data_IF_529832133187
#
_entry.id   IF_529832133187
#
_cell.length_a   1.000
_cell.length_b   1.000
_cell.length_c   1.000
_cell.angle_alpha   90.00
_cell.angle_beta   90.00
_cell.angle_gamma   90.00
#
_symmetry.space_group_name_H-M   'P 1'
#
loop_
_entity.id
_entity.type
_entity.pdbx_description
1 polymer ?
#
# COMPACT_ATOMS: atom_id res chain seq x y z
N UNK A 1 26.14 66.60 10.02
CA UNK A 1 24.58 66.25 10.24
C UNK A 1 24.78 64.66 9.55
N UNK A 2 24.55 63.34 10.01
CA UNK A 2 24.46 62.08 9.41
C UNK A 2 22.98 62.35 8.90
N UNK A 3 22.67 61.89 7.43
CA UNK A 3 21.59 62.07 6.89
C UNK A 3 20.79 60.16 7.74
N UNK A 4 19.64 60.67 8.35
CA UNK A 4 19.36 59.41 9.06
C UNK A 4 18.61 58.23 7.83
N UNK A 5 19.41 56.83 8.04
CA UNK A 5 18.68 55.85 6.90
C UNK A 5 17.76 55.58 6.91
N UNK A 6 17.04 55.41 5.11
CA UNK A 6 15.76 55.25 5.14
C UNK A 6 15.46 53.42 5.52
N UNK A 7 13.98 53.71 6.01
CA UNK A 7 14.01 52.31 6.86
C UNK A 7 12.92 51.29 5.54
N UNK A 8 13.78 50.09 5.71
CA UNK A 8 13.34 49.09 5.16
C UNK A 8 12.65 47.79 5.46
N UNK A 9 11.48 47.41 5.34
CA UNK A 9 10.74 46.13 5.99
C UNK A 9 10.57 44.86 4.88
N UNK A 10 12.09 43.58 5.02
CA UNK A 10 11.62 42.73 4.32
C UNK A 10 10.86 41.61 4.75
N UNK A 11 9.82 41.13 4.38
CA UNK A 11 9.25 39.99 4.79
C UNK A 11 8.48 38.72 3.99
N UNK A 12 9.08 37.70 4.42
CA UNK A 12 9.33 36.66 3.49
C UNK A 12 10.12 35.57 4.72
N UNK A 13 9.17 34.16 4.25
CA UNK A 13 9.05 33.23 5.21
C UNK A 13 10.67 32.50 4.59
N UNK A 14 11.58 32.71 3.53
CA UNK A 14 12.62 32.16 3.20
C UNK A 14 13.75 33.03 3.67
N UNK A 15 14.39 32.32 4.82
CA UNK A 15 15.75 33.06 5.15
C UNK A 15 17.04 33.40 4.00
N UNK A 16 17.06 33.10 3.28
CA UNK A 16 18.04 33.15 2.22
C UNK A 16 17.66 34.37 1.78
N UNK A 17 16.36 35.11 1.24
CA UNK A 17 15.97 35.89 1.32
C UNK A 17 16.25 37.06 1.43
N UNK A 18 15.99 36.97 2.93
CA UNK A 18 16.88 37.84 4.49
C UNK A 18 17.96 38.12 4.03
N UNK A 19 18.91 37.07 4.02
CA UNK A 19 20.60 36.78 4.11
C UNK A 19 20.93 38.16 3.05
N UNK A 20 20.14 37.31 1.49
CA UNK A 20 20.51 37.85 0.20
C UNK A 20 20.41 39.74 0.57
N UNK A 21 19.46 40.20 1.10
CA UNK A 21 19.18 41.90 0.73
C UNK A 21 19.79 42.19 2.38
N UNK A 22 20.22 41.49 3.43
CA UNK A 22 20.61 42.26 4.87
C UNK A 22 22.20 41.91 4.47
N UNK A 23 22.84 41.12 3.40
CA UNK A 23 24.48 41.29 3.32
C UNK A 23 24.68 41.76 2.25
N UNK A 24 23.66 42.25 1.66
CA UNK A 24 23.87 43.16 -0.29
C UNK A 24 24.91 44.46 0.21
N UNK A 25 25.81 44.62 -0.75
CA UNK A 25 26.39 45.46 -0.49
C UNK A 25 25.78 47.26 -0.50
N UNK A 26 24.44 47.10 -0.91
CA UNK A 26 24.48 48.80 -0.56
C UNK A 26 23.14 48.51 0.69
N UNK A 27 23.36 47.72 1.34
CA UNK A 27 22.48 46.96 2.77
C UNK A 27 22.43 48.17 3.45
N UNK A 28 24.03 48.37 3.82
CA UNK A 28 24.60 49.76 4.63
C UNK A 28 24.14 51.02 4.46
N UNK A 29 23.34 51.15 3.39
CA UNK A 29 22.81 52.62 3.03
C UNK A 29 21.94 52.56 3.90
N UNK A 30 20.80 51.76 4.49
CA UNK A 30 19.64 51.96 4.66
C UNK A 30 19.69 50.95 6.09
N UNK A 31 18.37 51.52 6.98
CA UNK A 31 18.32 50.29 8.37
C UNK A 31 17.13 49.39 7.67
N UNK A 32 17.38 48.18 7.31
CA UNK A 32 16.83 47.36 7.52
C UNK A 32 16.20 45.96 8.54
N UNK A 33 14.96 46.03 8.62
CA UNK A 33 14.53 44.35 9.27
C UNK A 33 13.87 43.89 8.84
N UNK A 34 14.02 42.62 9.23
CA UNK A 34 13.23 41.36 8.48
C UNK A 34 11.83 40.52 9.04
N UNK A 35 10.99 40.14 8.10
CA UNK A 35 10.12 39.57 9.58
C UNK A 35 9.65 38.31 8.50
N UNK A 36 9.70 37.29 9.12
CA UNK A 36 9.50 35.89 8.50
C UNK A 36 8.05 35.15 8.43
N UNK A 37 6.99 35.83 8.85
CA UNK A 37 5.24 35.74 8.59
C UNK A 37 4.59 37.39 8.68
N UNK A 38 3.30 37.79 8.80
CA UNK A 38 2.55 38.08 8.34
C UNK A 38 2.47 39.24 9.64
N UNK A 39 2.26 38.00 10.91
CA UNK A 39 2.23 38.51 12.31
C UNK A 39 3.29 39.61 12.61
N UNK A 40 4.54 39.25 12.17
CA UNK A 40 5.25 39.93 12.33
C UNK A 40 5.64 40.99 11.47
N UNK A 41 5.30 41.08 10.15
CA UNK A 41 5.93 42.17 9.37
C UNK A 41 4.51 43.33 10.01
N UNK A 42 2.99 42.86 10.40
CA UNK A 42 2.27 43.80 11.49
C UNK A 42 2.67 44.52 11.86
N UNK A 43 2.72 43.97 13.45
CA UNK A 43 3.82 44.34 13.82
C UNK A 43 4.72 45.70 14.16
N UNK A 44 5.60 45.30 12.66
CA UNK A 44 6.94 45.95 12.29
C UNK A 44 6.34 46.84 11.50
N UNK A 45 5.56 47.11 10.76
CA UNK A 45 4.83 48.10 10.20
C UNK A 45 4.29 48.67 11.30
N UNK A 46 4.31 48.74 12.32
CA UNK A 46 3.75 49.72 13.06
C UNK A 46 4.75 50.42 14.10
N UNK A 47 5.74 49.28 14.78
CA UNK A 47 7.00 49.77 15.24
C UNK A 47 8.22 50.12 14.55
N UNK A 48 8.09 49.82 13.63
CA UNK A 48 9.49 50.10 12.54
C UNK A 48 9.20 51.18 11.98
N UNK A 49 8.18 51.48 11.24
CA UNK A 49 7.14 52.39 10.62
C UNK A 49 8.55 52.52 9.12
N UNK A 50 8.35 51.49 8.43
CA UNK A 50 9.23 51.53 7.32
C UNK A 50 8.80 52.51 6.41
N UNK A 51 9.95 52.99 5.67
CA UNK A 51 8.83 53.49 4.42
C UNK A 51 8.80 52.75 3.08
N UNK A 52 9.63 51.67 3.17
CA UNK A 52 9.17 50.29 2.00
C UNK A 52 9.17 49.08 2.48
N UNK A 53 8.07 48.43 2.31
CA UNK A 53 8.34 47.05 2.54
C UNK A 53 8.22 45.99 1.32
N UNK A 54 8.89 45.34 1.52
CA UNK A 54 8.98 44.02 0.30
C UNK A 54 8.46 43.09 0.94
N UNK A 55 7.39 42.58 0.51
CA UNK A 55 6.49 41.65 0.96
C UNK A 55 5.93 40.11 0.55
N UNK A 56 6.40 38.94 0.52
CA UNK A 56 6.56 37.86 -0.20
C UNK A 56 4.99 37.89 -0.12
N UNK A 57 4.52 37.29 -1.79
CA UNK A 57 3.22 36.89 -2.26
C UNK A 57 2.03 35.66 -0.42
N UNK A 58 3.22 34.81 -0.72
CA UNK A 58 2.82 34.05 0.15
C UNK A 58 3.67 33.69 1.46
N UNK A 59 3.39 34.59 2.46
CA UNK A 59 3.65 34.86 3.21
C UNK A 59 2.72 34.11 4.22
N UNK A 60 3.26 33.52 4.88
CA UNK A 60 2.15 32.70 6.60
C UNK A 60 1.67 33.75 7.06
N UNK A 61 0.48 33.15 8.04
CA UNK A 61 -0.39 33.74 8.71
C UNK A 61 -0.81 35.43 7.87
N UNK A 62 -0.16 36.07 6.96
CA UNK A 62 -1.16 36.72 6.33
C UNK A 62 -0.52 36.96 5.22
N UNK A 63 -1.28 36.83 3.81
CA UNK A 63 -0.58 36.97 2.61
C UNK A 63 -0.13 38.24 1.83
N UNK A 64 0.46 38.55 1.19
CA UNK A 64 1.41 39.96 1.14
C UNK A 64 0.44 40.94 0.12
N UNK A 65 -0.67 40.74 -0.31
CA UNK A 65 -1.69 40.85 -0.52
C UNK A 65 -2.48 41.35 0.47
N UNK A 66 -2.77 40.78 1.49
CA UNK A 66 -3.61 41.05 2.82
C UNK A 66 -2.73 42.37 3.43
N UNK A 67 -1.46 42.16 3.18
CA UNK A 67 -0.64 43.11 3.57
C UNK A 67 -0.55 44.48 3.11
N UNK A 68 -0.90 44.31 2.06
CA UNK A 68 -0.59 45.49 1.16
C UNK A 68 -2.18 46.43 1.47
N UNK A 69 -3.32 45.58 1.50
CA UNK A 69 -4.95 45.98 2.18
C UNK A 69 -4.31 46.97 3.26
N UNK A 70 -4.24 46.57 4.36
CA UNK A 70 -3.78 46.67 5.44
C UNK A 70 -3.14 47.80 5.34
N UNK A 71 -1.66 48.33 4.83
CA UNK A 71 -1.19 49.54 5.06
C UNK A 71 -1.89 50.37 3.85
N UNK A 72 -2.68 50.27 2.57
CA UNK A 72 -3.81 51.12 2.27
C UNK A 72 -4.90 51.64 2.79
N UNK A 73 -5.34 50.78 3.95
CA UNK A 73 -6.16 51.16 5.05
C UNK A 73 -6.15 51.93 6.00
N UNK A 74 -4.81 51.98 6.72
CA UNK A 74 -4.37 52.52 8.15
C UNK A 74 -3.35 53.68 7.79
N UNK A 75 -4.16 54.87 8.28
CA UNK A 75 -3.61 56.18 7.95
C UNK A 75 -2.25 56.63 8.74
N UNK A 76 -1.60 56.28 9.64
CA UNK A 76 -0.39 55.85 9.90
C UNK A 76 0.85 55.26 8.98
N UNK A 77 0.53 54.57 8.13
CA UNK A 77 1.53 53.17 7.45
C UNK A 77 0.84 53.37 6.05
N UNK A 78 0.31 54.50 5.63
CA UNK A 78 -0.91 53.95 4.55
C UNK A 78 0.53 54.96 3.22
N UNK A 79 1.55 55.62 4.03
CA UNK A 79 2.46 56.65 2.89
C UNK A 79 3.88 55.20 2.84
N UNK A 80 3.48 54.01 3.00
CA UNK A 80 4.50 52.87 3.30
C UNK A 80 4.67 52.24 1.52
N UNK A 81 5.69 52.79 0.68
CA UNK A 81 5.74 51.89 -0.51
C UNK A 81 5.29 50.19 -0.24
N UNK A 82 5.36 49.40 -1.12
CA UNK A 82 4.68 48.26 -1.38
C UNK A 82 5.87 47.53 -2.50
N UNK A 83 6.51 46.67 -2.57
CA UNK A 83 7.04 45.85 -3.35
C UNK A 83 6.75 44.64 -2.64
N UNK A 84 5.94 43.89 -3.57
CA UNK A 84 5.46 42.70 -3.56
C UNK A 84 6.60 41.34 -4.47
N UNK A 85 6.78 40.49 -3.18
CA UNK A 85 7.49 39.40 -4.31
C UNK A 85 6.86 37.89 -4.70
N UNK A 86 7.42 37.02 -5.59
CA UNK A 86 6.83 35.88 -5.52
C UNK A 86 7.30 34.60 -6.53
N UNK A 87 7.77 33.54 -6.23
CA UNK A 87 8.37 32.74 -7.14
C UNK A 87 7.16 32.22 -8.31
N UNK A 88 5.71 32.35 -8.29
CA UNK A 88 5.14 32.43 -9.06
C UNK A 88 4.29 33.77 -9.47
N UNK A 89 4.46 34.25 -10.47
CA UNK A 89 4.19 35.55 -11.41
C UNK A 89 2.82 34.77 -11.93
N UNK A 90 1.67 34.52 -11.18
CA UNK A 90 0.78 34.21 -12.29
C UNK A 90 -0.15 35.61 -12.79
N UNK A 91 -0.74 36.02 -13.68
CA UNK A 91 -1.26 37.56 -14.11
C UNK A 91 -1.95 37.85 -13.10
N UNK A 92 -2.92 37.04 -12.66
CA UNK A 92 -3.87 37.54 -11.70
C UNK A 92 -3.25 37.84 -10.46
N UNK A 93 -2.22 37.47 -10.08
CA UNK A 93 -1.98 37.99 -8.64
C UNK A 93 -1.28 39.40 -8.94
N UNK A 94 -0.12 39.40 -10.01
CA UNK A 94 0.02 40.72 -10.75
C UNK A 94 -0.57 41.89 -10.47
N UNK A 95 -1.90 41.13 -11.31
CA UNK A 95 -2.89 42.79 -12.04
C UNK A 95 -3.12 42.67 -10.36
N UNK A 96 -3.84 42.09 -9.82
CA UNK A 96 -4.24 42.25 -8.32
C UNK A 96 -3.25 43.15 -7.38
N UNK A 97 -2.10 43.74 -7.40
CA UNK A 97 -0.98 43.57 -6.52
C UNK A 97 -1.18 45.07 -7.20
N UNK A 98 -0.90 45.27 -8.24
CA UNK A 98 -0.56 46.46 -8.82
C UNK A 98 -2.04 47.32 -8.69
N UNK A 99 -2.80 46.93 -8.85
CA UNK A 99 -4.54 47.52 -9.04
C UNK A 99 -4.87 48.01 -7.67
N UNK A 100 -4.21 47.37 -6.65
CA UNK A 100 -4.35 47.57 -5.10
C UNK A 100 -3.11 48.58 -4.46
N UNK A 101 -2.32 49.33 -5.42
CA UNK A 101 -1.34 50.62 -5.10
C UNK A 101 -0.32 49.75 -4.59
N UNK A 102 0.50 48.44 -4.90
CA UNK A 102 1.55 48.42 -4.70
C UNK A 102 2.63 48.61 -5.86
N UNK A 103 3.83 49.51 -5.24
CA UNK A 103 4.75 50.03 -6.27
C UNK A 103 5.30 49.12 -6.98
N UNK A 104 5.74 47.90 -7.43
CA UNK A 104 5.80 46.82 -8.10
C UNK A 104 5.71 45.34 -7.30
N UNK A 105 5.83 44.64 -8.03
CA UNK A 105 5.62 43.10 -8.40
C UNK A 105 7.13 42.49 -8.68
N UNK A 106 7.38 41.76 -8.43
CA UNK A 106 8.66 41.01 -8.24
C UNK A 106 8.93 39.65 -8.42
N UNK A 107 8.83 39.06 -9.63
CA UNK A 107 9.53 37.72 -9.84
C UNK A 107 10.51 36.99 -9.00
N UNK A 108 10.53 35.89 -8.53
CA UNK A 108 11.50 35.26 -7.97
C UNK A 108 12.10 34.42 -8.55
N UNK A 109 13.52 33.79 -8.44
CA UNK A 109 14.40 34.33 -8.02
C UNK A 109 15.17 35.52 -8.53
N UNK A 110 15.82 36.39 -8.04
CA UNK A 110 16.34 38.13 -8.16
C UNK A 110 17.48 37.98 -7.61
N UNK A 111 18.19 38.89 -8.67
CA UNK A 111 19.76 38.99 -7.95
C UNK A 111 19.41 40.35 -6.89
N UNK A 112 20.75 40.37 -5.83
CA UNK A 112 21.04 41.65 -5.07
C UNK A 112 20.67 42.62 -5.81
N UNK A 113 21.79 42.92 -6.81
CA UNK A 113 21.82 43.89 -7.99
C UNK A 113 20.21 44.28 -8.61
N UNK A 114 19.21 43.93 -8.55
CA UNK A 114 18.12 44.23 -8.90
C UNK A 114 17.28 44.27 -7.81
N UNK A 115 17.22 43.91 -6.79
CA UNK A 115 16.14 44.37 -5.55
C UNK A 115 16.71 45.76 -5.08
N UNK A 116 17.91 45.80 -5.28
CA UNK A 116 18.62 47.19 -4.76
C UNK A 116 18.76 48.65 -5.34
N UNK A 117 18.20 48.12 -6.71
CA UNK A 117 18.37 48.75 -8.02
C UNK A 117 16.85 49.23 -7.70
N UNK A 118 15.47 48.41 -7.60
CA UNK A 118 14.28 48.99 -7.65
C UNK A 118 14.22 49.70 -6.04
N UNK A 119 15.17 49.53 -5.52
CA UNK A 119 14.71 49.90 -3.70
C UNK A 119 14.98 51.38 -4.24
N UNK A 120 16.05 52.02 -5.02
CA UNK A 120 16.65 53.03 -5.43
C UNK A 120 15.80 53.64 -6.16
N UNK A 121 15.36 52.69 -7.26
CA UNK A 121 14.61 54.03 -8.09
C UNK A 121 12.79 54.16 -7.42
N UNK A 122 12.73 53.58 -6.42
CA UNK A 122 11.58 53.84 -5.53
C UNK A 122 11.89 55.23 -4.63
N UNK A 123 13.38 55.43 -4.06
CA UNK A 123 13.24 56.41 -3.34
C UNK A 123 13.43 57.88 -3.71
N UNK A 124 13.79 57.65 -5.10
CA UNK A 124 14.28 58.81 -5.92
C UNK A 124 12.76 59.24 -6.80
N UNK A 125 11.63 58.51 -6.28
CA UNK A 125 10.16 58.50 -7.10
C UNK A 125 10.54 58.12 -8.53
N UNK A 126 11.33 57.16 -9.39
CA UNK A 126 11.33 56.83 -10.42
C UNK A 126 10.61 55.76 -10.95
N UNK A 127 10.20 54.82 -10.09
CA UNK A 127 9.79 53.34 -9.90
C UNK A 127 8.01 53.29 -10.41
N UNK A 128 8.66 52.85 -11.64
CA UNK A 128 7.45 52.43 -12.67
C UNK A 128 7.17 50.47 -12.78
N UNK A 129 6.11 50.13 -12.66
CA UNK A 129 5.58 48.67 -12.68
C UNK A 129 6.09 48.36 -14.18
N UNK A 130 6.87 47.14 -13.88
CA UNK A 130 6.75 46.73 -15.24
C UNK A 130 5.15 45.99 -16.23
N UNK A 131 4.70 45.91 -17.11
CA UNK A 131 4.04 45.22 -17.79
C UNK A 131 4.30 43.14 -17.34
N UNK A 132 3.25 42.72 -17.06
CA UNK A 132 3.30 41.26 -16.59
C UNK A 132 3.95 41.02 -17.75
N UNK A 133 5.24 39.61 -17.26
CA UNK A 133 6.37 39.12 -18.74
C UNK A 133 5.30 38.00 -18.93
N UNK A 134 4.71 37.82 -20.35
CA UNK A 134 4.25 36.57 -21.37
C UNK A 134 4.90 35.83 -21.04
N UNK A 135 6.30 35.39 -20.83
CA UNK A 135 7.30 34.25 -20.59
C UNK A 135 7.83 33.95 -19.25
N UNK A 136 7.84 33.81 -18.21
CA UNK A 136 7.97 33.34 -16.90
C UNK A 136 9.01 31.97 -17.48
N UNK A 137 10.62 32.50 -17.65
CA UNK A 137 11.71 31.19 -17.32
C UNK A 137 11.41 29.86 -16.07
N UNK A 138 11.13 29.22 -16.51
CA UNK A 138 11.26 28.06 -14.95
C UNK A 138 12.72 28.03 -14.35
N UNK A 139 12.10 28.49 -12.93
CA UNK A 139 13.47 29.33 -12.49
C UNK A 139 14.45 28.06 -11.53
N UNK A 140 13.22 27.03 -10.76
CA UNK A 140 12.83 25.62 -10.97
C UNK A 140 14.03 24.48 -11.32
N UNK A 141 14.86 24.48 -10.56
CA UNK A 141 15.87 23.45 -10.63
C UNK A 141 15.46 22.24 -9.97
N UNK A 142 14.92 21.53 -11.33
CA UNK A 142 14.61 20.16 -11.27
C UNK A 142 15.49 19.45 -10.60
N UNK A 143 16.97 19.50 -10.87
CA UNK A 143 18.07 18.25 -10.55
C UNK A 143 17.93 17.48 -9.51
N UNK A 144 17.43 17.96 -8.35
CA UNK A 144 17.39 17.52 -7.07
C UNK A 144 15.85 17.36 -6.74
N UNK A 145 15.26 16.12 -7.42
CA UNK A 145 13.80 15.21 -7.18
C UNK A 145 14.11 14.32 -6.43
N UNK A 146 13.32 13.98 -5.38
CA UNK A 146 13.05 12.72 -4.70
C UNK A 146 12.76 11.88 -5.42
N UNK A 147 13.31 10.97 -6.41
CA UNK A 147 13.15 9.66 -7.03
C UNK A 147 12.77 8.26 -6.00
N UNK A 148 12.36 8.01 -5.50
CA UNK A 148 12.33 6.65 -4.32
C UNK A 148 12.68 5.40 -5.58
N UNK A 149 14.02 4.86 -5.26
CA UNK A 149 14.08 3.42 -5.56
C UNK A 149 13.12 2.32 -5.61
N UNK A 150 12.19 1.94 -6.55
CA UNK A 150 11.72 0.72 -6.75
C UNK A 150 12.78 -0.73 -6.09
N UNK A 151 12.29 -0.98 -5.49
CA UNK A 151 12.98 -2.64 -4.85
C UNK A 151 11.80 -3.62 -5.52
N UNK A 152 12.59 -4.18 -6.21
CA UNK A 152 12.43 -5.69 -6.77
C UNK A 152 12.81 -6.65 -5.80
N UNK A 153 11.85 -7.42 -5.22
CA UNK A 153 12.36 -8.68 -4.29
C UNK A 153 12.07 -9.78 -5.37
N UNK A 154 13.28 -10.41 -5.24
CA UNK A 154 13.83 -11.91 -5.26
C UNK A 154 13.25 -13.03 -4.84
N UNK A 155 12.25 -12.84 -3.92
CA UNK A 155 11.47 -13.43 -2.70
C UNK A 155 10.39 -13.18 -2.62
N UNK A 156 8.97 -13.77 -2.94
CA UNK A 156 7.58 -12.91 -2.25
C UNK A 156 7.04 -14.43 -2.61
N UNK A 157 5.47 -13.63 -1.53
CA UNK A 157 4.57 -14.73 -2.11
C UNK A 157 3.35 -13.60 -2.53
N UNK A 158 2.56 -14.34 -3.50
CA UNK A 158 1.60 -13.20 -4.18
C UNK A 158 0.40 -14.04 -4.21
N UNK A 159 -0.76 -13.17 -3.76
CA UNK A 159 -1.52 -13.75 -3.71
C UNK A 159 -2.71 -13.49 -5.03
N UNK A 160 -3.36 -14.33 -5.65
CA UNK A 160 -3.99 -14.49 -7.03
C UNK A 160 -5.32 -14.56 -7.10
N UNK A 161 -5.89 -15.52 -5.93
CA UNK A 161 -7.29 -15.23 -5.78
C UNK A 161 -6.84 -15.37 -3.60
N UNK A 162 -8.44 -14.91 -3.33
CA UNK A 162 -8.48 -14.70 -2.22
C UNK A 162 -9.66 -15.34 -1.34
N UNK A 163 -10.51 -15.12 -2.43
CA UNK A 163 -12.15 -15.74 -2.30
C UNK A 163 -12.09 -17.36 -2.17
N UNK A 164 -12.99 -17.55 -1.01
CA UNK A 164 -13.82 -19.25 -0.56
C UNK A 164 -14.79 -19.18 -1.29
N UNK A 165 -14.92 -20.89 -1.33
CA UNK A 165 -16.21 -21.47 -1.94
C UNK A 165 -16.22 -21.45 -3.34
N UNK A 166 -16.47 -19.21 -3.74
CA UNK A 166 -17.01 -19.22 -5.60
C UNK A 166 -16.36 -17.92 -5.53
N UNK A 167 -16.40 -17.87 -7.03
CA UNK A 167 -15.80 -16.28 -6.96
C UNK A 167 -17.19 -15.45 -6.86
N UNK A 168 -16.58 -13.92 -7.05
CA UNK A 168 -17.51 -13.02 -6.82
C UNK A 168 -17.13 -11.94 -7.94
N UNK A 169 -18.39 -11.38 -8.01
CA UNK A 169 -17.50 -10.09 -9.06
C UNK A 169 -18.98 -8.77 -8.91
N UNK A 170 -18.68 -7.60 -9.19
CA UNK A 170 -19.18 -6.15 -8.82
C UNK A 170 -18.76 -5.06 -8.07
N UNK A 171 -19.14 -4.13 -7.83
CA UNK A 171 -18.92 -2.83 -7.55
C UNK A 171 -18.76 -3.01 -5.65
N UNK A 172 -19.03 -3.93 -5.34
CA UNK A 172 -18.91 -4.32 -3.93
C UNK A 172 -17.44 -5.43 -3.65
N UNK A 173 -16.90 -5.88 -4.52
CA UNK A 173 -15.81 -6.54 -4.52
C UNK A 173 -14.05 -6.00 -4.94
N UNK A 174 -14.38 -4.61 -5.52
CA UNK A 174 -13.29 -4.27 -5.64
C UNK A 174 -12.37 -4.04 -5.04
N UNK A 175 -11.82 -3.96 -3.67
CA UNK A 175 -10.63 -3.70 -3.11
C UNK A 175 -9.98 -4.94 -2.74
N UNK A 176 -11.18 -6.09 -2.12
CA UNK A 176 -10.33 -7.15 -1.51
C UNK A 176 -10.07 -7.93 -3.00
N UNK A 177 -11.06 -8.22 -3.89
CA UNK A 177 -10.99 -8.94 -5.28
C UNK A 177 -11.86 -10.19 -5.36
N UNK A 178 -11.85 -11.03 -6.05
CA UNK A 178 -13.38 -11.77 -6.48
C UNK A 178 -12.56 -13.39 -7.04
N UNK A 179 -11.58 -13.40 -7.08
CA UNK A 179 -10.88 -14.35 -7.73
C UNK A 179 -10.78 -15.20 -6.76
N UNK A 180 -10.67 -16.78 -6.82
CA UNK A 180 -10.91 -17.94 -5.52
C UNK A 180 -9.37 -18.42 -5.57
N UNK A 181 -8.96 -18.97 -4.37
CA UNK A 181 -7.51 -19.15 -3.72
C UNK A 181 -6.69 -19.68 -5.13
N UNK A 182 -5.42 -19.13 -5.37
CA UNK A 182 -4.55 -18.88 -5.73
C UNK A 182 -3.38 -18.40 -4.92
N UNK A 183 -2.69 -19.04 -4.85
CA UNK A 183 -1.10 -18.20 -3.97
C UNK A 183 0.33 -18.96 -5.06
N UNK A 184 1.13 -17.76 -4.86
CA UNK A 184 2.02 -17.57 -5.57
C UNK A 184 3.43 -17.40 -5.12
N UNK A 185 4.15 -18.42 -4.07
CA UNK A 185 5.76 -18.38 -3.72
C UNK A 185 6.77 -18.69 -4.87
N UNK A 186 7.31 -17.42 -4.35
CA UNK A 186 8.60 -17.06 -5.75
C UNK A 186 10.07 -17.10 -4.66
N UNK A 187 11.10 -17.55 -5.15
CA UNK A 187 12.32 -17.17 -4.89
C UNK A 187 13.31 -17.57 -6.08
N UNK A 188 13.59 -16.14 -6.65
CA UNK A 188 14.30 -16.70 -7.85
C UNK A 188 13.72 -16.81 -8.89
N UNK A 189 14.27 -17.87 -10.12
CA UNK A 189 13.34 -18.48 -10.85
C UNK A 189 12.66 -19.66 -10.45
N UNK A 190 12.57 -19.76 -9.43
CA UNK A 190 11.79 -21.35 -8.77
C UNK A 190 10.36 -20.68 -8.40
N UNK A 191 9.43 -21.36 -8.34
CA UNK A 191 7.69 -21.25 -8.51
C UNK A 191 7.15 -22.06 -8.19
N UNK A 192 6.80 -21.75 -7.10
CA UNK A 192 5.57 -22.92 -6.31
C UNK A 192 4.08 -22.12 -6.71
N UNK A 193 2.88 -22.49 -6.91
CA UNK A 193 1.97 -22.59 -7.33
C UNK A 193 0.61 -23.17 -5.97
N UNK A 194 0.17 -22.81 -5.11
CA UNK A 194 -0.66 -23.88 -4.18
C UNK A 194 -2.09 -22.78 -4.56
N UNK A 195 -2.55 -24.00 -4.78
CA UNK A 195 -4.44 -24.31 -5.46
C UNK A 195 -4.41 -23.13 -6.84
N UNK A 196 -5.32 -24.03 -7.44
CA UNK A 196 -5.58 -23.18 -8.81
C UNK A 196 -7.59 -22.73 -9.01
N UNK A 197 -7.57 -22.22 -8.02
CA UNK A 197 -8.87 -21.41 -8.18
C UNK A 197 -8.76 -20.43 -9.32
N UNK A 198 -9.89 -19.25 -9.70
CA UNK A 198 -9.62 -18.57 -10.68
C UNK A 198 -9.02 -17.34 -10.58
N UNK A 199 -8.05 -16.91 -9.60
CA UNK A 199 -7.21 -16.34 -9.87
C UNK A 199 -5.41 -16.84 -10.30
N UNK A 200 -5.49 -18.14 -10.94
CA UNK A 200 -4.84 -19.01 -11.90
C UNK A 200 -4.41 -18.08 -13.03
N UNK A 201 -5.88 -18.07 -13.52
CA UNK A 201 -5.55 -17.25 -14.94
C UNK A 201 -5.03 -16.06 -14.89
N UNK A 202 -4.78 -14.98 -14.06
CA UNK A 202 -4.42 -14.31 -14.22
C UNK A 202 -2.77 -14.43 -14.20
N UNK A 203 -2.12 -14.95 -12.80
CA UNK A 203 -0.93 -15.72 -13.44
C UNK A 203 -0.20 -16.31 -14.35
N UNK A 204 -1.43 -17.04 -14.88
CA UNK A 204 -0.83 -17.91 -15.82
C UNK A 204 -0.60 -16.88 -17.50
N UNK A 205 -1.03 -15.40 -17.08
CA UNK A 205 -0.92 -14.35 -18.02
C UNK A 205 0.16 -14.03 -17.88
N UNK A 206 0.68 -13.99 -16.81
CA UNK A 206 2.12 -13.53 -16.27
C UNK A 206 3.47 -14.59 -16.93
N UNK A 207 3.13 -15.70 -17.34
CA UNK A 207 4.23 -16.42 -17.54
C UNK A 207 4.64 -16.44 -19.30
N UNK A 208 5.76 -16.25 -19.44
CA UNK A 208 6.23 -16.48 -20.72
C UNK A 208 5.93 -18.02 -21.03
N UNK A 209 6.05 -17.98 -22.52
CA UNK A 209 5.48 -19.10 -23.56
C UNK A 209 6.70 -20.28 -23.44
N UNK A 210 7.89 -19.92 -22.70
CA UNK A 210 8.93 -20.90 -22.62
C UNK A 210 9.54 -20.59 -21.46
N UNK A 211 9.72 -21.69 -20.37
CA UNK A 211 10.43 -21.74 -19.27
C UNK A 211 11.19 -23.12 -19.40
N UNK A 212 12.69 -22.98 -18.54
CA UNK A 212 13.46 -23.89 -18.22
C UNK A 212 12.81 -25.06 -17.46
N UNK A 213 11.83 -24.38 -16.39
CA UNK A 213 11.44 -25.35 -15.14
C UNK A 213 10.31 -25.48 -15.50
N UNK A 214 9.62 -26.62 -14.40
CA UNK A 214 8.35 -26.95 -14.92
C UNK A 214 7.36 -26.23 -13.55
N UNK A 215 6.12 -25.89 -14.28
CA UNK A 215 5.17 -25.22 -12.98
C UNK A 215 4.67 -26.35 -12.08
N UNK A 216 4.67 -25.92 -10.81
CA UNK A 216 4.75 -27.20 -10.11
C UNK A 216 3.27 -26.03 -8.99
N UNK A 217 2.11 -26.86 -9.42
CA UNK A 217 1.09 -26.76 -8.80
C UNK A 217 0.71 -27.76 -7.27
N UNK A 218 0.74 -27.71 -6.25
CA UNK A 218 0.38 -28.04 -5.27
C UNK A 218 -1.11 -27.56 -4.63
N UNK A 219 -2.10 -28.84 -4.40
CA UNK A 219 -3.65 -28.36 -3.84
C UNK A 219 -3.67 -29.30 -2.77
N UNK A 220 -4.42 -28.30 -2.08
CA UNK A 220 -4.62 -28.18 -0.64
C UNK A 220 -5.45 -29.25 -0.81
N UNK A 221 -6.43 -29.24 -1.15
CA UNK A 221 -7.60 -30.36 -1.43
C UNK A 221 -8.61 -30.18 -3.15
N UNK A 222 -9.33 -30.59 -3.53
CA UNK A 222 -10.21 -30.71 -4.60
C UNK A 222 -11.45 -30.16 -4.43
N UNK A 223 -11.68 -29.22 -3.90
CA UNK A 223 -13.04 -28.24 -4.29
C UNK A 223 -13.01 -27.52 -5.24
N UNK A 224 -13.99 -27.22 -5.51
CA UNK A 224 -14.29 -26.40 -7.30
C UNK A 224 -13.45 -25.25 -7.01
N UNK A 225 -13.71 -24.80 -6.03
CA UNK A 225 -12.86 -22.93 -5.79
C UNK A 225 -11.04 -23.05 -5.99
N UNK A 226 -10.89 -24.48 -5.65
CA UNK A 226 -9.57 -24.61 -5.51
C UNK A 226 -9.02 -24.82 -6.97
N UNK A 227 -9.94 -25.37 -7.53
CA UNK A 227 -9.54 -26.11 -9.16
C UNK A 227 -9.73 -25.60 -10.37
N UNK A 228 -11.18 -24.43 -10.13
CA UNK A 228 -12.06 -23.85 -11.67
C UNK A 228 -11.36 -23.12 -12.23
N UNK A 229 -10.08 -22.73 -11.84
CA UNK A 229 -9.30 -21.51 -12.68
C UNK A 229 -8.22 -22.59 -13.68
N UNK A 230 -7.97 -23.82 -13.31
CA UNK A 230 -7.12 -24.76 -13.90
C UNK A 230 -7.08 -24.66 -15.31
N UNK A 231 -8.03 -24.74 -16.21
CA UNK A 231 -8.89 -24.83 -17.50
C UNK A 231 -8.49 -23.64 -18.18
N UNK A 232 -8.19 -22.31 -17.51
CA UNK A 232 -7.85 -21.36 -17.85
C UNK A 232 -6.31 -20.37 -17.63
N UNK A 233 -5.26 -21.85 -17.55
CA UNK A 233 -4.23 -21.64 -16.76
C UNK A 233 -3.46 -21.95 -18.30
N UNK A 234 -2.87 -20.81 -19.04
CA UNK A 234 -2.25 -20.76 -20.25
C UNK A 234 -1.31 -21.49 -20.38
N UNK A 235 -0.16 -21.75 -19.10
CA UNK A 235 0.85 -22.84 -19.85
C UNK A 235 0.64 -23.90 -19.98
N UNK A 236 -0.58 -24.27 -19.86
CA UNK A 236 -1.56 -25.74 -19.92
C UNK A 236 -1.28 -25.87 -21.59
N UNK A 237 -1.43 -25.01 -22.39
CA UNK A 237 -1.74 -25.26 -24.20
C UNK A 237 -0.19 -24.53 -24.89
N UNK A 238 0.73 -24.69 -24.15
CA UNK A 238 1.92 -24.35 -24.41
C UNK A 238 2.71 -25.85 -24.50
N UNK A 239 3.02 -26.04 -26.06
CA UNK A 239 3.63 -27.61 -26.35
C UNK A 239 5.40 -27.75 -25.48
N UNK A 240 5.62 -26.23 -25.02
CA UNK A 240 7.27 -26.72 -24.79
C UNK A 240 6.58 -26.49 -22.68
N UNK A 241 6.01 -26.69 -22.50
CA UNK A 241 5.56 -26.01 -20.68
C UNK A 241 5.77 -27.76 -20.26
N UNK A 242 5.83 -27.87 -19.11
CA UNK A 242 5.59 -29.10 -18.41
C UNK A 242 4.99 -28.49 -16.89
N UNK A 243 3.76 -29.14 -16.80
CA UNK A 243 3.06 -28.77 -15.35
C UNK A 243 2.80 -30.08 -14.72
N UNK A 244 3.41 -30.15 -13.49
CA UNK A 244 3.22 -31.03 -12.01
C UNK A 244 2.31 -30.90 -11.17
N UNK A 245 1.27 -31.64 -11.44
CA UNK A 245 -0.11 -31.41 -10.41
C UNK A 245 0.24 -32.29 -8.93
N UNK A 246 -0.02 -31.86 -8.06
CA UNK A 246 0.40 -32.28 -6.64
C UNK A 246 -1.17 -32.46 -5.95
N UNK A 247 -1.89 -33.79 -5.58
CA UNK A 247 -3.06 -33.34 -4.73
C UNK A 247 -2.92 -34.27 -3.71
N UNK A 248 -3.65 -34.29 -2.98
CA UNK A 248 -4.19 -35.07 -1.35
C UNK A 248 -4.93 -36.24 -2.30
N UNK A 249 -4.09 -37.74 -1.97
CA UNK A 249 -4.59 -38.89 -1.98
C UNK A 249 -6.70 -39.09 -1.71
N UNK A 250 -7.10 -38.99 -2.76
CA UNK A 250 -9.04 -38.93 -2.53
C UNK A 250 -9.38 -40.74 -2.16
N UNK A 251 -10.67 -40.40 -1.96
CA UNK A 251 -11.01 -41.81 -1.47
C UNK A 251 -11.93 -42.71 -2.97
N UNK A 252 -12.09 -41.81 -3.63
CA UNK A 252 -12.52 -42.33 -5.19
C UNK A 252 -11.95 -42.47 -6.23
N UNK A 253 -11.59 -41.05 -6.87
CA UNK A 253 -11.26 -40.98 -7.86
C UNK A 253 -9.65 -40.97 -7.56
N UNK A 254 -8.71 -41.23 -8.60
CA UNK A 254 -7.05 -40.43 -8.66
C UNK A 254 -7.60 -39.29 -9.21
N UNK A 255 -6.45 -38.25 -8.79
CA UNK A 255 -6.11 -37.13 -9.32
C UNK A 255 -6.60 -37.02 -10.69
N UNK A 256 -5.52 -37.44 -11.34
CA UNK A 256 -5.88 -38.18 -12.89
C UNK A 256 -7.41 -38.14 -13.49
N UNK A 257 -8.17 -38.39 -12.76
CA UNK A 257 -9.67 -39.12 -13.30
C UNK A 257 -10.13 -37.42 -12.54
N UNK A 258 -9.73 -36.79 -11.47
CA UNK A 258 -10.72 -35.70 -11.27
C UNK A 258 -10.65 -34.60 -12.21
N UNK A 259 -9.25 -34.48 -13.07
CA UNK A 259 -9.09 -33.40 -13.84
C UNK A 259 -9.79 -34.08 -14.92
N UNK A 260 -9.29 -35.35 -15.83
CA UNK A 260 -10.66 -35.82 -16.78
C UNK A 260 -11.57 -35.21 -16.73
N UNK A 261 -12.34 -35.77 -15.51
CA UNK A 261 -14.00 -35.37 -15.84
C UNK A 261 -14.07 -34.01 -15.71
N UNK A 262 -13.59 -33.36 -14.92
CA UNK A 262 -13.05 -31.50 -14.89
C UNK A 262 -13.33 -31.04 -16.52
N UNK A 263 -12.09 -31.54 -17.20
CA UNK A 263 -12.16 -31.32 -18.42
C UNK A 263 -12.71 -32.48 -19.78
N UNK A 264 -13.69 -32.73 -19.32
CA UNK A 264 -14.62 -33.87 -20.04
C UNK A 264 -15.16 -32.69 -21.48
N UNK A 265 -15.59 -32.90 -22.48
CA UNK A 265 -16.26 -31.91 -23.43
C UNK A 265 -17.19 -31.60 -23.07
N UNK A 266 -18.01 -32.37 -22.25
CA UNK A 266 -19.53 -31.92 -21.42
C UNK A 266 -19.69 -30.94 -21.05
N UNK A 267 -18.13 -30.23 -20.53
CA UNK A 267 -18.51 -29.16 -19.55
C UNK A 267 -17.44 -28.45 -20.25
N UNK A 268 -16.04 -28.66 -20.85
CA UNK A 268 -15.29 -27.56 -21.22
C UNK A 268 -14.50 -28.39 -22.69
N UNK A 269 -14.84 -27.11 -23.55
CA UNK A 269 -13.95 -27.49 -25.17
C UNK A 269 -12.87 -28.25 -25.49
N UNK A 270 -11.65 -28.22 -24.24
CA UNK A 270 -10.48 -29.08 -24.61
C UNK A 270 -10.63 -30.25 -23.40
N UNK A 271 -10.59 -31.30 -23.64
CA UNK A 271 -9.73 -32.31 -23.06
C UNK A 271 -8.76 -32.84 -22.13
N UNK A 272 -8.53 -33.45 -21.76
CA UNK A 272 -6.60 -33.72 -20.87
C UNK A 272 -6.09 -34.09 -22.22
N UNK A 273 -6.19 -34.98 -23.21
CA UNK A 273 -6.02 -35.87 -24.03
C UNK A 273 -5.83 -34.95 -25.39
N UNK A 274 -6.06 -33.30 -25.09
CA UNK A 274 -6.18 -32.52 -26.04
C UNK A 274 -4.74 -31.35 -25.46
N UNK A 275 -4.85 -31.31 -24.52
CA UNK A 275 -3.94 -30.36 -23.78
C UNK A 275 -2.75 -30.44 -24.33
N UNK A 276 -1.78 -29.68 -25.05
CA UNK A 276 -0.27 -29.29 -25.29
C UNK A 276 0.53 -29.61 -24.74
N UNK A 277 0.75 -29.27 -23.19
CA UNK A 277 1.53 -29.54 -22.23
C UNK A 277 2.07 -30.82 -21.88
N UNK A 278 3.04 -31.08 -21.60
CA UNK A 278 3.39 -32.33 -20.32
C UNK A 278 2.81 -32.08 -19.11
N UNK A 279 1.55 -32.60 -18.99
CA UNK A 279 0.93 -32.82 -17.33
C UNK A 279 1.43 -34.15 -16.83
N UNK A 280 1.82 -34.07 -15.42
CA UNK A 280 1.92 -35.08 -14.60
C UNK A 280 1.81 -34.92 -13.20
N UNK A 281 0.81 -36.20 -12.68
CA UNK A 281 0.07 -36.23 -11.91
C UNK A 281 0.63 -36.66 -10.64
N UNK A 282 0.73 -36.38 -9.36
CA UNK A 282 1.38 -37.02 -8.70
C UNK A 282 0.24 -36.69 -6.92
N UNK A 283 0.08 -37.81 -5.98
CA UNK A 283 -0.79 -37.91 -4.96
C UNK A 283 0.64 -37.73 -3.97
N UNK A 284 -0.29 -36.83 -2.95
CA UNK A 284 0.74 -36.41 -1.74
C UNK A 284 -0.09 -37.16 -0.06
N UNK A 285 0.38 -36.85 0.61
CA UNK A 285 0.23 -37.15 1.82
C UNK A 285 0.81 -36.61 3.06
N UNK A 286 -0.17 -36.87 4.31
CA UNK A 286 0.31 -36.39 5.78
C UNK A 286 2.00 -36.41 5.87
N UNK A 287 2.75 -35.95 6.59
CA UNK A 287 4.25 -35.89 7.19
C UNK A 287 4.87 -35.90 5.78
N UNK A 288 4.88 -35.80 4.77
CA UNK A 288 5.79 -35.84 3.47
C UNK A 288 6.42 -33.92 3.45
N UNK A 289 8.00 -34.25 2.87
CA UNK A 289 8.78 -33.53 2.14
C UNK A 289 8.36 -33.00 0.84
N UNK A 290 8.24 -32.28 0.29
CA UNK A 290 8.42 -32.23 -1.14
C UNK A 290 9.42 -30.94 -1.07
N UNK A 291 9.98 -30.86 -2.08
CA UNK A 291 10.95 -29.43 -3.02
C UNK A 291 11.17 -29.43 -4.60
N UNK A 292 10.62 -28.12 -4.77
CA UNK A 292 10.64 -27.36 -5.78
C UNK A 292 11.50 -26.65 -5.96
N UNK A 293 13.22 -27.12 -6.55
CA UNK A 293 14.07 -25.54 -6.19
C UNK A 293 14.52 -25.53 -4.75
N UNK A 294 14.60 -24.51 -4.70
CA UNK A 294 14.76 -24.15 -3.12
C UNK A 294 14.17 -23.84 -2.39
N UNK A 295 12.45 -23.78 -2.80
CA UNK A 295 11.49 -24.11 -1.85
C UNK A 295 11.13 -25.60 -1.27
N UNK A 296 11.16 -25.46 0.04
CA UNK A 296 10.53 -26.40 0.40
C UNK A 296 9.54 -26.81 1.18
N UNK A 297 8.39 -27.71 1.01
CA UNK A 297 7.14 -27.80 1.67
C UNK A 297 7.19 -29.23 2.71
N UNK A 298 6.51 -28.85 3.81
CA UNK A 298 5.95 -29.81 4.54
C UNK A 298 4.73 -29.96 4.34
N UNK A 299 4.06 -31.30 4.42
CA UNK A 299 2.20 -31.35 4.75
C UNK A 299 2.14 -31.61 6.41
N UNK A 300 0.60 -31.21 6.43
CA UNK A 300 0.27 -32.07 7.65
C UNK A 300 -1.85 -31.63 6.92
N UNK A 301 -2.16 -32.81 7.49
CA UNK A 301 -3.82 -32.18 7.52
C UNK A 301 -4.33 -31.41 8.36
N UNK A 302 -4.99 -31.00 7.32
CA UNK A 302 -6.23 -29.62 7.89
C UNK A 302 -7.76 -30.40 8.12
N UNK A 303 -8.40 -29.53 9.32
CA UNK A 303 -9.83 -30.14 9.59
C UNK A 303 -10.54 -29.17 9.05
N UNK A 304 -11.08 -29.94 7.74
CA UNK A 304 -12.03 -29.58 6.81
C UNK A 304 -13.13 -30.97 5.91
N UNK A 305 -14.01 -30.58 5.55
CA UNK A 305 -15.03 -32.00 4.99
C UNK A 305 -13.60 -32.22 3.61
N UNK A 306 -13.82 -33.71 3.87
CA UNK A 306 -12.35 -34.69 2.64
C UNK A 306 -11.25 -34.25 3.05
N UNK A 307 -10.17 -34.96 1.99
CA UNK A 307 -8.90 -35.04 2.35
C UNK A 307 -8.04 -33.82 1.38
N UNK A 308 -8.13 -32.88 2.92
CA UNK A 308 -7.29 -31.81 2.88
C UNK A 308 -5.91 -31.49 3.37
N UNK A 309 -5.06 -30.83 2.88
CA UNK A 309 -3.83 -31.23 3.58
C UNK A 309 -3.44 -29.36 3.57
N UNK A 310 -2.78 -28.85 4.35
CA UNK A 310 -1.90 -27.51 5.05
C UNK A 310 -0.77 -27.51 4.70
N UNK A 311 0.48 -26.41 4.46
CA UNK A 311 1.65 -26.66 4.16
C UNK A 311 2.50 -25.97 4.97
N UNK A 312 3.61 -26.46 5.54
CA UNK A 312 4.49 -25.29 6.11
C UNK A 312 5.42 -25.59 4.73
N UNK A 313 5.76 -24.28 4.50
CA UNK A 313 6.63 -23.27 3.49
C UNK A 313 8.26 -23.34 3.63
N UNK A 314 9.54 -23.91 3.64
CA UNK A 314 10.71 -23.30 3.70
C UNK A 314 10.96 -22.36 2.91
N UNK A 315 10.99 -21.17 2.07
CA UNK A 315 12.04 -20.42 1.65
C UNK A 315 12.85 -19.15 2.09
N UNK A 316 13.99 -18.76 1.00
CA UNK A 316 15.00 -17.86 1.56
C UNK A 316 14.99 -17.57 3.24
N UNK A 317 15.32 -18.62 4.06
CA UNK A 317 15.34 -18.93 5.09
C UNK A 317 13.96 -18.06 6.18
N UNK A 318 12.62 -18.92 5.63
CA UNK A 318 12.03 -18.01 6.29
C UNK A 318 10.69 -19.28 6.10
N UNK A 319 10.09 -19.70 7.20
CA UNK A 319 8.77 -21.00 7.67
C UNK A 319 7.47 -19.78 7.06
N UNK A 320 6.89 -20.06 6.22
CA UNK A 320 5.23 -19.86 5.89
C UNK A 320 4.35 -20.91 6.39
N UNK A 321 3.91 -20.72 7.04
CA UNK A 321 2.21 -21.74 7.64
C UNK A 321 1.29 -21.03 6.09
N UNK A 322 0.32 -21.94 5.16
CA UNK A 322 -0.49 -22.16 4.67
C UNK A 322 -1.36 -23.09 5.34
N UNK A 323 -2.84 -22.40 5.90
CA UNK A 323 -3.96 -23.45 6.30
C UNK A 323 -4.89 -22.70 5.90
N UNK A 324 -5.75 -22.78 4.68
CA UNK A 324 -6.52 -21.89 4.45
C UNK A 324 -7.82 -23.03 5.35
N UNK A 325 -8.58 -23.54 4.28
CA UNK A 325 -9.74 -24.71 4.78
C UNK A 325 -9.54 -25.33 5.91
N UNK A 326 -10.03 -24.91 7.05
CA UNK A 326 -9.90 -25.69 8.45
C UNK A 326 -10.59 -25.04 9.38
N UNK A 327 -11.33 -25.81 9.71
CA UNK A 327 -11.86 -25.94 11.36
C UNK A 327 -11.42 -25.89 12.59
N UNK A 328 -10.92 -25.01 12.46
CA UNK A 328 -10.05 -24.75 14.02
C UNK A 328 -11.62 -24.89 15.66
N UNK A 329 -11.35 -25.61 16.45
CA UNK A 329 -12.21 -25.74 17.49
C UNK A 329 -13.19 -25.73 17.07
N UNK A 330 -13.59 -27.01 16.45
CA UNK A 330 -14.89 -27.19 15.86
C UNK A 330 -16.20 -27.05 16.88
N UNK A 331 -17.44 -26.07 16.96
CA UNK A 331 -18.47 -26.24 17.45
C UNK A 331 -17.89 -24.98 18.98
N UNK A 332 -16.72 -24.09 19.08
CA UNK A 332 -16.54 -23.38 20.16
C UNK A 332 -16.81 -22.32 19.54
N UNK A 333 -17.62 -21.68 21.01
CA UNK A 333 -18.46 -20.43 21.05
C UNK A 333 -18.20 -19.33 22.08
N UNK A 334 -17.56 -20.01 22.72
CA UNK A 334 -17.31 -19.40 23.93
C UNK A 334 -16.12 -18.14 23.80
N UNK A 335 -15.25 -17.18 24.70
CA UNK A 335 -14.61 -15.97 24.56
C UNK A 335 -13.24 -16.71 24.63
N UNK A 336 -12.62 -16.51 23.51
CA UNK A 336 -11.43 -17.09 23.00
C UNK A 336 -10.19 -17.46 24.13
N UNK A 337 -10.02 -15.96 25.01
CA UNK A 337 -9.52 -16.85 26.42
C UNK A 337 -9.44 -17.66 27.00
N UNK A 338 -10.47 -18.73 26.87
CA UNK A 338 -10.91 -19.20 27.94
C UNK A 338 -10.82 -21.15 27.41
N UNK A 339 -10.30 -20.95 25.52
CA UNK A 339 -9.36 -21.84 24.79
C UNK A 339 -7.93 -21.88 25.44
N UNK A 340 -7.25 -23.07 25.84
CA UNK A 340 -6.08 -23.38 25.64
C UNK A 340 -5.57 -24.31 25.68
N UNK A 341 -4.18 -24.40 25.61
CA UNK A 341 -3.59 -25.90 25.18
C UNK A 341 -3.98 -27.08 25.91
N UNK A 342 -4.23 -26.54 27.64
CA UNK A 342 -4.39 -27.48 28.51
C UNK A 342 -5.98 -27.97 28.52
N UNK A 343 -6.59 -27.67 27.63
CA UNK A 343 -8.37 -27.74 27.52
C UNK A 343 -8.34 -29.18 26.58
N UNK A 344 -9.40 -30.13 27.15
CA UNK A 344 -9.58 -31.52 26.43
C UNK A 344 -9.99 -31.10 25.22
N UNK A 345 -10.55 -29.68 24.83
CA UNK A 345 -11.14 -29.69 23.45
C UNK A 345 -9.92 -29.07 22.64
N UNK A 346 -9.04 -28.87 23.05
CA UNK A 346 -7.50 -28.79 22.39
C UNK A 346 -6.98 -29.94 22.04
N UNK A 347 -6.90 -31.30 22.67
CA UNK A 347 -6.11 -32.40 22.40
C UNK A 347 -6.68 -32.54 20.58
N UNK A 348 -7.42 -32.66 20.09
CA UNK A 348 -7.69 -33.28 18.88
C UNK A 348 -6.41 -32.22 17.82
N UNK A 349 -6.21 -31.01 18.06
CA UNK A 349 -5.95 -29.98 17.35
C UNK A 349 -4.10 -29.50 17.61
N UNK A 350 -3.51 -30.56 18.77
CA UNK A 350 -2.21 -30.15 19.01
C UNK A 350 -1.28 -30.71 18.12
N UNK A 351 -1.50 -31.09 17.36
CA UNK A 351 -0.49 -31.83 15.82
C UNK A 351 -0.62 -30.52 15.13
N UNK A 352 -1.64 -30.15 15.02
CA UNK A 352 -1.92 -28.96 13.35
C UNK A 352 -0.91 -27.48 14.59
N UNK A 353 -1.33 -27.45 15.78
CA UNK A 353 -0.82 -26.18 16.59
C UNK A 353 0.98 -26.24 16.30
N UNK A 354 1.62 -27.73 16.74
CA UNK A 354 2.49 -28.63 16.68
C UNK A 354 3.63 -28.20 15.33
N UNK A 355 2.75 -28.43 14.42
CA UNK A 355 3.29 -27.95 12.80
C UNK A 355 3.78 -27.01 12.52
N UNK A 356 2.77 -25.64 12.98
CA UNK A 356 2.87 -24.47 12.63
C UNK A 356 3.84 -23.63 13.53
N UNK A 357 4.18 -24.28 14.72
CA UNK A 357 5.04 -23.56 15.61
C UNK A 357 6.43 -23.54 14.88
N UNK A 358 6.62 -21.94 15.27
CA UNK A 358 8.08 -21.37 14.56
C UNK A 358 7.97 -20.94 13.35
N UNK A 359 6.50 -20.76 12.86
CA UNK A 359 6.35 -19.95 11.65
C UNK A 359 6.60 -18.67 11.69
N UNK A 360 7.63 -17.67 10.57
CA UNK A 360 7.51 -16.39 10.79
C UNK A 360 6.27 -15.89 10.32
N UNK A 361 5.18 -16.42 9.51
CA UNK A 361 3.76 -15.92 8.63
C UNK A 361 3.09 -17.33 8.68
N UNK A 362 1.42 -16.90 9.17
CA UNK A 362 0.72 -17.61 8.69
C UNK A 362 -0.16 -17.20 7.87
N UNK A 363 -0.41 -18.01 6.74
CA UNK A 363 -1.64 -17.54 5.66
C UNK A 363 -2.61 -18.56 6.30
N UNK A 364 -3.18 -17.92 6.89
CA UNK A 364 -5.08 -18.84 7.45
C UNK A 364 -6.46 -17.98 7.58
N UNK A 365 -7.23 -18.49 7.34
CA UNK A 365 -8.43 -18.21 7.31
C UNK A 365 -9.14 -18.19 8.32
N UNK A 366 -10.24 -17.14 8.53
CA UNK A 366 -11.09 -16.98 9.53
C UNK A 366 -12.58 -16.29 8.85
N UNK A 367 -13.16 -17.38 7.98
CA UNK A 367 -14.22 -16.92 7.34
C UNK A 367 -15.17 -16.25 7.54
N UNK A 368 -15.33 -16.90 8.76
CA UNK A 368 -17.01 -16.14 9.50
C UNK A 368 -16.61 -15.34 10.49
N UNK A 369 -17.32 -14.21 10.86
CA UNK A 369 -17.46 -13.74 12.02
C UNK A 369 -17.80 -14.84 12.67
N UNK A 370 -17.80 -14.57 14.75
CA UNK A 370 -18.45 -15.15 15.82
C UNK A 370 -19.66 -15.45 15.51
N UNK A 371 -20.48 -14.04 15.06
CA UNK A 371 -21.94 -13.97 15.08
C UNK A 371 -22.45 -15.17 13.99
N UNK A 372 -21.88 -15.49 12.93
CA UNK A 372 -21.75 -16.28 12.01
C UNK A 372 -21.89 -17.65 12.16
N UNK A 373 -20.69 -18.01 12.99
CA UNK A 373 -19.98 -19.44 12.78
C UNK A 373 -21.29 -20.12 13.58
N UNK A 374 -21.85 -19.59 14.31
CA UNK A 374 -23.54 -20.15 14.85
C UNK A 374 -24.01 -21.37 14.43
N UNK A 375 -24.14 -20.58 12.78
CA UNK A 375 -25.05 -21.86 12.08
C UNK A 375 -23.83 -22.22 10.63
N UNK A 376 -22.68 -22.33 11.24
CA UNK A 376 -21.89 -22.63 10.18
C UNK A 376 -21.06 -23.93 10.53
N UNK A 377 -21.14 -24.36 11.87
CA UNK A 377 -20.60 -25.53 12.43
C UNK A 377 -20.43 -26.81 11.51
N UNK A 378 -19.23 -27.44 11.31
CA UNK A 378 -19.19 -28.63 10.58
C UNK A 378 -18.77 -28.61 9.27
N UNK A 379 -18.49 -26.96 8.69
CA UNK A 379 -18.49 -26.85 7.59
C UNK A 379 -17.33 -26.47 6.93
N UNK A 380 -15.86 -26.52 7.77
CA UNK A 380 -14.69 -26.96 7.37
C UNK A 380 -14.14 -25.55 7.45
N UNK A 381 -15.10 -23.84 7.96
CA UNK A 381 -13.85 -23.21 8.24
C UNK A 381 -14.41 -22.60 9.60
N UNK A 382 -12.89 -21.62 10.39
CA UNK A 382 -13.01 -21.42 11.29
C UNK A 382 -14.01 -19.55 11.32
N UNK A 383 -14.02 -19.33 12.64
CA UNK A 383 -14.46 -18.18 13.02
C UNK A 383 -13.30 -17.49 13.36
N UNK A 384 -13.41 -15.94 13.48
CA UNK A 384 -12.31 -14.82 13.67
C UNK A 384 -11.60 -15.54 14.99
N UNK A 385 -12.46 -15.74 16.08
CA UNK A 385 -12.46 -16.23 17.65
C UNK A 385 -11.45 -17.43 17.41
N UNK A 386 -12.08 -18.41 16.53
CA UNK A 386 -11.25 -19.65 16.95
C UNK A 386 -10.06 -19.92 16.05
N UNK A 387 -10.00 -18.50 14.80
CA UNK A 387 -8.92 -18.75 14.01
C UNK A 387 -7.47 -18.20 14.80
N UNK A 388 -8.08 -17.11 16.01
CA UNK A 388 -6.99 -16.13 16.84
C UNK A 388 -6.75 -17.21 17.94
N UNK A 389 -6.93 -18.31 18.24
CA UNK A 389 -6.77 -19.35 19.64
C UNK A 389 -6.01 -19.71 18.63
N UNK A 390 -6.18 -20.23 17.49
CA UNK A 390 -4.59 -21.64 16.49
C UNK A 390 -3.77 -20.67 16.10
N UNK A 391 -3.88 -19.38 16.18
CA UNK A 391 -2.85 -18.26 15.88
C UNK A 391 -1.45 -18.18 17.05
N UNK A 392 -2.58 -17.66 18.36
CA UNK A 392 -1.70 -17.80 19.65
C UNK A 392 -1.09 -18.56 20.21
N UNK A 393 -1.97 -20.13 20.06
CA UNK A 393 -1.20 -21.49 20.60
C UNK A 393 -0.50 -21.95 20.13
N UNK A 394 -0.65 -21.16 18.53
CA UNK A 394 1.23 -21.97 17.51
C UNK A 394 2.19 -21.05 17.94
N UNK A 395 2.02 -19.79 18.82
CA UNK A 395 2.86 -18.77 18.72
C UNK A 395 3.41 -17.60 17.50
N UNK A 396 2.35 -17.27 16.64
CA UNK A 396 2.86 -17.09 15.55
C UNK A 396 2.07 -15.44 15.62
N UNK A 397 3.05 -14.66 15.38
CA UNK A 397 2.76 -12.83 15.65
C UNK A 397 2.55 -12.26 14.35
N UNK A 398 2.25 -13.08 12.62
CA UNK A 398 2.05 -12.50 12.09
C UNK A 398 1.44 -13.20 10.90
N UNK A 399 0.56 -12.86 10.56
CA UNK A 399 -0.82 -13.41 9.95
C UNK A 399 -1.58 -12.89 9.08
N UNK A 400 -1.69 -13.09 7.81
CA UNK A 400 -2.32 -13.14 6.79
C UNK A 400 -3.86 -13.68 6.79
N UNK A 401 -5.05 -13.54 6.76
CA UNK A 401 -5.95 -13.67 6.50
C UNK A 401 -6.66 -13.68 5.26
N UNK A 402 -7.17 -14.91 4.59
CA UNK A 402 -7.37 -15.35 3.61
C UNK A 402 -8.52 -15.88 3.21
N UNK A 403 -8.85 -16.38 1.80
CA UNK A 403 -10.42 -17.47 2.03
C UNK A 403 -11.90 -16.78 2.58
N UNK A 404 -11.97 -15.52 2.03
CA UNK A 404 -12.82 -14.37 2.60
C UNK A 404 -14.09 -15.31 1.98
N UNK A 405 -15.44 -15.14 2.83
CA UNK A 405 -16.77 -15.56 2.24
C UNK A 405 -17.35 -14.77 1.30
N UNK A 406 -17.92 -15.74 0.13
CA UNK A 406 -18.03 -14.96 -1.12
C UNK A 406 -19.21 -13.90 -1.00
N UNK A 407 -20.12 -13.91 0.08
CA UNK A 407 -21.00 -12.67 0.86
C UNK A 407 -20.74 -11.55 1.67
N UNK A 408 -19.83 -11.65 1.81
CA UNK A 408 -18.78 -10.63 2.62
C UNK A 408 -18.31 -9.43 1.48
N UNK A 409 -18.53 -8.33 1.62
CA UNK A 409 -18.19 -7.06 0.18
C UNK A 409 -17.15 -6.45 1.09
N UNK A 410 -16.49 -5.51 0.65
CA UNK A 410 -15.20 -5.33 0.87
C UNK A 410 -15.73 -4.23 2.11
N UNK A 411 -16.94 -3.81 2.15
CA UNK A 411 -17.37 -3.16 3.70
C UNK A 411 -17.37 -4.11 4.90
N UNK A 412 -17.70 -5.50 4.28
CA UNK A 412 -17.68 -6.37 5.17
C UNK A 412 -16.46 -7.27 5.89
N UNK A 413 -15.32 -6.58 4.90
CA UNK A 413 -14.13 -7.09 5.11
C UNK A 413 -12.76 -6.33 5.96
N UNK A 414 -13.54 -4.95 5.65
CA UNK A 414 -13.43 -3.73 6.30
C UNK A 414 -13.32 -3.93 7.97
N UNK A 415 -14.93 -3.82 8.17
CA UNK A 415 -15.52 -4.41 9.79
C UNK A 415 -14.77 -5.73 9.73
N UNK A 416 -14.94 -6.78 9.11
CA UNK A 416 -13.57 -7.75 9.45
C UNK A 416 -12.41 -7.37 10.32
N UNK A 417 -11.55 -6.72 9.34
CA UNK A 417 -10.58 -6.10 9.44
C UNK A 417 -10.58 -5.45 11.00
N UNK A 418 -11.09 -4.37 11.52
CA UNK A 418 -11.37 -4.33 12.70
C UNK A 418 -12.03 -5.12 13.64
N UNK A 419 -12.57 -6.31 13.75
CA UNK A 419 -12.80 -7.51 14.75
C UNK A 419 -11.89 -8.95 14.56
N UNK A 420 -10.92 -8.64 14.00
CA UNK A 420 -9.92 -9.16 14.00
C UNK A 420 -9.11 -8.57 15.22
N UNK A 421 -9.08 -7.16 15.34
CA UNK A 421 -8.11 -6.22 16.11
C UNK A 421 -8.75 -6.47 17.25
N UNK A 422 -9.54 -6.25 17.55
CA UNK A 422 -10.67 -5.83 18.66
C UNK A 422 -10.60 -7.24 19.45
N UNK A 423 -10.23 -9.05 18.79
CA UNK A 423 -10.23 -10.03 19.35
C UNK A 423 -8.88 -10.14 20.04
N UNK A 424 -7.76 -9.92 19.35
CA UNK A 424 -6.53 -10.10 19.32
C UNK A 424 -6.59 -9.02 20.66
N UNK A 425 -6.71 -8.02 20.71
CA UNK A 425 -6.69 -7.07 22.10
C UNK A 425 -7.48 -7.66 23.42
N UNK A 426 -8.54 -8.50 22.89
CA UNK A 426 -9.33 -8.75 23.99
C UNK A 426 -8.76 -10.15 24.65
N UNK A 427 -7.99 -10.72 23.54
CA UNK A 427 -6.76 -12.10 23.69
C UNK A 427 -5.85 -11.57 24.56
N UNK A 428 -5.38 -10.26 24.78
CA UNK A 428 -3.97 -9.80 25.11
C UNK A 428 -3.15 -10.24 24.26
N UNK A 429 -2.95 -10.65 22.93
CA UNK A 429 -2.07 -11.12 21.86
C UNK A 429 -1.67 -9.89 20.82
N UNK A 430 -0.38 -9.80 20.77
CA UNK A 430 0.20 -8.71 20.19
C UNK A 430 0.45 -9.80 18.27
N UNK A 431 -0.34 -9.85 17.84
CA UNK A 431 -0.48 -10.28 16.57
C UNK A 431 -0.84 -9.08 15.17
N UNK A 432 0.28 -9.03 14.25
CA UNK A 432 0.01 -8.18 13.01
C UNK A 432 -0.75 -8.87 12.59
N UNK A 433 -2.57 -8.52 12.20
CA UNK A 433 -3.08 -9.59 11.34
C UNK A 433 -3.41 -8.33 9.74
N UNK A 434 -3.20 -9.07 8.67
CA UNK A 434 -3.79 -8.22 7.20
C UNK A 434 -4.92 -9.30 6.84
N UNK A 435 -5.70 -8.66 6.01
CA UNK A 435 -6.57 -9.18 5.18
C UNK A 435 -5.99 -9.33 3.92
N UNK A 436 -5.84 -10.42 3.49
CA UNK A 436 -5.00 -10.51 1.59
C UNK A 436 -6.31 -10.21 0.92
N UNK A 437 -6.27 -9.68 -0.49
CA UNK A 437 -6.25 -9.55 -1.33
C UNK A 437 -6.10 -9.63 -2.85
N UNK A 438 -6.48 -9.73 -3.83
CA UNK A 438 -5.98 -10.11 -5.34
C UNK A 438 -4.96 -8.77 -5.64
N UNK A 439 -3.92 -10.11 -6.23
CA UNK A 439 -2.88 -9.10 -6.03
C UNK A 439 -1.33 -8.48 -4.69
N UNK A 440 -2.53 -8.96 -4.13
CA UNK A 440 -1.41 -8.71 -2.71
C UNK A 440 0.05 -9.35 -2.80
N UNK A 441 1.13 -8.41 -2.74
CA UNK A 441 2.36 -8.97 -2.81
C UNK A 441 3.03 -8.97 -1.28
N UNK A 442 3.47 -9.77 -1.08
CA UNK A 442 4.43 -9.46 0.40
C UNK A 442 5.83 -10.33 0.38
N UNK A 443 6.77 -9.84 0.07
CA UNK A 443 8.24 -9.78 -0.05
C UNK A 443 8.98 -10.98 1.43
N UNK A 444 9.51 -12.03 0.53
CA UNK A 444 10.45 -12.66 1.92
C UNK A 444 11.49 -11.84 1.83
N UNK A 445 11.69 -11.69 3.37
CA UNK A 445 13.17 -11.06 3.49
C UNK A 445 14.29 -11.95 4.47
#
# INVERSE_FOLDING_TARGET
MKTQKRRILVADPNIEIHKLIKNGKEAKEYQIETAFNGKECIKKLETFQPELVIVDFFLPCNHGIEILKKIKEAPLIQKTGVIITSYHSLLQNHHIAIKMGANYYLEKPFAEKTIFQLIKKYFENKLIPDPYPEESENIFDHSHTYAPETKQYNSYIKFWGTRGSNPVAGVDYIHFGGNTCCLEVRHGDDVLIIDAGTGIRVLGGEFSENTDKPYNILFSHTHWDHLLGFPFFKPIYHPNSEVNLYAPVGFDKSTKELFSDMLGYAYFPVALEDIKSKISFFEIRDSQKLSFGKIEVYTHYAFHPGSTLCFRIHVAGKKIGYVTDNEFLMGYLNHPKNATKKDKLMQPYLSLIKFFEGCDLIIHEAQYTPSEYKQRQGWGHSSISNASVFVQEAGITDWIVTHHDPRHTDIDLLKKTQLHHDVLEEMDYPCRVRLAYDGMLVPIQ
#
